data_IF_201077213981
#
_entry.id   IF_201077213981
#
_cell.length_a   1.000
_cell.length_b   1.000
_cell.length_c   1.000
_cell.angle_alpha   90.00
_cell.angle_beta   90.00
_cell.angle_gamma   90.00
#
_symmetry.space_group_name_H-M   'P 1'
#
loop_
_entity.id
_entity.type
_entity.pdbx_description
1 polymer ?
#
# COMPACT_ATOMS: atom_id res chain seq x y z
N UNK A 1 10.68 -44.08 51.75
CA UNK A 1 9.83 -42.88 51.28
C UNK A 1 9.15 -42.18 49.89
N UNK A 2 7.63 -42.93 50.32
CA UNK A 2 6.65 -43.14 49.44
C UNK A 2 6.56 -42.05 49.22
N UNK A 3 6.50 -41.33 47.94
CA UNK A 3 5.57 -39.71 47.29
C UNK A 3 4.04 -39.97 46.96
N UNK A 4 3.01 -39.60 47.58
CA UNK A 4 2.00 -39.20 47.09
C UNK A 4 1.91 -38.30 46.24
N UNK A 5 1.18 -39.20 44.52
CA UNK A 5 0.98 -38.46 44.26
C UNK A 5 -0.43 -37.79 44.06
N UNK A 6 -0.38 -36.60 44.71
CA UNK A 6 -1.78 -36.26 44.96
C UNK A 6 -2.58 -35.33 43.34
N UNK A 7 -3.05 -36.40 42.74
CA UNK A 7 -3.90 -36.09 41.12
C UNK A 7 -4.84 -34.89 41.20
N UNK A 8 -4.38 -33.59 41.01
CA UNK A 8 -5.22 -32.60 41.26
C UNK A 8 -6.79 -32.90 40.70
N UNK A 9 -7.87 -32.54 40.64
CA UNK A 9 -8.91 -32.53 40.28
C UNK A 9 -9.64 -31.70 39.33
N UNK A 10 -8.24 -31.09 38.31
CA UNK A 10 -8.60 -30.33 37.06
C UNK A 10 -7.74 -31.32 36.01
N UNK A 11 -9.00 -31.50 35.04
CA UNK A 11 -9.22 -32.60 33.71
C UNK A 11 -7.89 -31.42 33.02
N UNK A 12 -6.81 -31.84 33.20
CA UNK A 12 -4.96 -31.25 32.54
C UNK A 12 -4.72 -31.74 32.03
N UNK A 13 -5.45 -33.50 31.33
CA UNK A 13 -4.86 -34.31 30.76
C UNK A 13 -5.75 -34.51 29.38
N UNK A 14 -6.50 -33.49 29.14
CA UNK A 14 -7.37 -33.54 27.90
C UNK A 14 -6.40 -32.74 26.24
N UNK A 15 -5.93 -33.79 25.78
CA UNK A 15 -5.77 -33.46 24.82
C UNK A 15 -7.01 -32.66 23.96
N UNK A 16 -7.06 -31.79 23.87
CA UNK A 16 -8.14 -30.57 23.02
C UNK A 16 -7.51 -31.16 21.49
N UNK A 17 -7.44 -31.55 20.74
CA UNK A 17 -7.64 -31.47 19.55
C UNK A 17 -8.73 -30.43 18.46
N UNK A 18 -7.61 -29.54 18.59
CA UNK A 18 -8.15 -28.00 18.08
C UNK A 18 -8.50 -28.31 16.60
N UNK A 19 -9.26 -29.19 16.73
CA UNK A 19 -9.95 -29.41 14.74
C UNK A 19 -11.19 -28.66 15.33
N UNK A 20 -11.05 -26.84 15.16
CA UNK A 20 -11.68 -26.03 15.62
C UNK A 20 -12.08 -25.18 14.20
N UNK A 21 -13.59 -25.74 13.07
CA UNK A 21 -13.62 -24.65 12.05
C UNK A 21 -13.34 -22.85 12.25
N UNK A 22 -13.58 -22.81 13.82
CA UNK A 22 -12.94 -21.15 13.93
C UNK A 22 -11.25 -20.68 13.90
N UNK A 23 -10.52 -21.81 14.50
CA UNK A 23 -9.24 -21.39 14.21
C UNK A 23 -8.91 -21.17 12.87
N UNK A 24 -9.18 -22.51 11.90
CA UNK A 24 -9.16 -22.52 10.47
C UNK A 24 -10.24 -21.00 9.85
N UNK A 25 -11.03 -20.42 10.02
CA UNK A 25 -11.27 -19.53 9.82
C UNK A 25 -10.86 -18.07 9.90
N UNK A 26 -10.00 -18.11 10.97
CA UNK A 26 -9.40 -17.09 11.84
C UNK A 26 -8.06 -17.26 10.86
N UNK A 27 -6.92 -18.21 11.05
CA UNK A 27 -6.01 -18.01 9.60
C UNK A 27 -6.43 -17.50 8.02
N UNK A 28 -7.31 -18.15 7.92
CA UNK A 28 -7.41 -17.66 6.40
C UNK A 28 -7.93 -16.24 6.47
N UNK A 29 -8.48 -15.49 7.51
CA UNK A 29 -8.52 -13.90 8.12
C UNK A 29 -7.42 -13.14 7.51
N UNK A 30 -6.74 -13.87 8.19
CA UNK A 30 -5.20 -13.40 8.71
C UNK A 30 -4.28 -13.75 7.29
N UNK A 31 -4.25 -14.36 6.52
CA UNK A 31 -3.55 -14.78 5.68
C UNK A 31 -4.09 -13.70 4.37
N UNK A 32 -5.70 -13.63 4.50
CA UNK A 32 -6.21 -12.72 3.30
C UNK A 32 -5.98 -11.07 3.98
N UNK A 33 -5.72 -11.14 5.00
CA UNK A 33 -5.71 -9.51 5.45
C UNK A 33 -4.29 -9.43 5.45
N UNK A 34 -3.41 -10.25 5.78
CA UNK A 34 -2.09 -9.98 5.52
C UNK A 34 -1.36 -9.99 4.03
N UNK A 35 -1.67 -10.58 2.97
CA UNK A 35 -1.31 -10.56 1.57
C UNK A 35 -2.10 -9.23 1.40
N UNK A 36 -2.76 -9.00 1.29
CA UNK A 36 -3.78 -7.92 1.09
C UNK A 36 -2.84 -6.19 1.36
N UNK A 37 -2.64 -6.50 2.16
CA UNK A 37 -1.83 -5.21 3.23
C UNK A 37 -0.51 -5.40 2.61
N UNK A 38 0.12 -6.68 2.32
CA UNK A 38 1.79 -6.64 2.13
C UNK A 38 1.54 -6.13 0.54
N UNK A 39 0.84 -6.84 -0.36
CA UNK A 39 0.60 -5.97 -1.46
C UNK A 39 0.18 -4.47 -1.86
N UNK A 40 -0.42 -4.25 -1.16
CA UNK A 40 -0.83 -2.66 -0.98
C UNK A 40 0.27 -2.00 -0.74
N UNK A 41 1.06 -2.05 0.49
CA UNK A 41 2.27 -1.22 0.42
C UNK A 41 3.50 -1.56 -0.29
N UNK A 42 3.82 -2.30 -0.99
CA UNK A 42 4.67 -2.65 -1.96
C UNK A 42 4.03 -1.92 -3.09
N UNK A 43 2.84 -1.88 -3.55
CA UNK A 43 2.61 -0.89 -4.73
C UNK A 43 2.89 0.34 -4.33
N UNK A 44 2.44 0.69 -3.37
CA UNK A 44 2.51 2.13 -2.97
C UNK A 44 3.73 2.78 -2.99
N UNK A 45 4.63 2.13 -2.35
CA UNK A 45 6.06 2.25 -2.16
C UNK A 45 7.13 2.25 -3.69
N UNK A 46 6.06 1.38 -4.93
CA UNK A 46 6.28 1.61 -5.94
C UNK A 46 5.92 2.59 -6.73
N UNK A 47 4.88 3.07 -7.01
CA UNK A 47 3.87 4.32 -7.19
C UNK A 47 4.61 5.42 -6.85
N UNK A 48 5.09 5.49 -5.44
CA UNK A 48 5.80 6.70 -4.62
C UNK A 48 7.40 6.68 -5.44
N UNK A 49 7.71 5.44 -5.46
CA UNK A 49 9.38 5.92 -6.09
C UNK A 49 8.96 6.03 -7.73
N UNK A 50 8.64 5.87 -8.62
CA UNK A 50 7.97 5.90 -9.93
C UNK A 50 7.77 7.75 -9.53
N UNK A 51 6.66 8.07 -8.80
CA UNK A 51 6.39 9.80 -8.57
C UNK A 51 7.85 10.43 -8.68
N UNK A 52 8.57 10.14 -7.48
CA UNK A 52 9.82 10.88 -7.21
C UNK A 52 11.12 10.54 -8.75
N UNK A 53 11.36 9.56 -9.29
CA UNK A 53 12.08 9.85 -10.32
C UNK A 53 12.04 10.13 -11.60
N UNK A 54 10.76 9.93 -12.06
CA UNK A 54 9.86 10.47 -12.97
C UNK A 54 9.89 12.43 -13.18
N UNK A 55 9.37 12.93 -11.61
CA UNK A 55 9.43 14.39 -11.27
C UNK A 55 11.39 14.80 -11.11
N UNK A 56 12.33 14.24 -10.89
CA UNK A 56 13.49 14.40 -10.76
C UNK A 56 14.10 14.17 -12.67
N UNK A 57 14.01 13.52 -13.24
CA UNK A 57 14.03 13.46 -14.33
C UNK A 57 13.81 14.33 -15.43
N UNK A 58 12.25 15.04 -14.96
CA UNK A 58 11.93 16.10 -15.89
C UNK A 58 12.27 17.42 -15.39
N UNK A 59 12.30 17.39 -14.06
CA UNK A 59 12.85 19.09 -13.86
C UNK A 59 14.77 18.92 -14.20
N UNK A 60 15.13 17.77 -14.44
CA UNK A 60 16.63 17.84 -14.45
C UNK A 60 16.78 18.24 -16.13
N UNK A 61 15.85 17.84 -17.06
CA UNK A 61 15.88 18.19 -17.93
C UNK A 61 15.42 19.84 -18.61
N UNK A 62 14.44 19.78 -18.02
CA UNK A 62 13.87 21.62 -17.97
C UNK A 62 15.20 22.69 -17.33
N UNK A 63 15.88 22.29 -16.63
CA UNK A 63 17.07 22.76 -15.94
C UNK A 63 17.91 23.02 -16.82
N UNK A 64 18.27 22.35 -17.56
CA UNK A 64 19.06 22.14 -19.05
C UNK A 64 18.55 23.22 -20.02
N UNK A 65 16.96 22.99 -20.43
CA UNK A 65 16.50 23.97 -21.13
C UNK A 65 16.45 25.50 -20.69
N UNK A 66 16.24 25.60 -19.63
CA UNK A 66 16.52 27.08 -19.17
C UNK A 66 18.38 27.39 -19.15
N UNK A 67 19.28 26.56 -18.66
CA UNK A 67 20.63 27.32 -19.08
C UNK A 67 20.70 27.34 -20.17
N UNK A 68 20.28 26.44 -21.11
CA UNK A 68 20.68 27.01 -22.67
C UNK A 68 20.10 28.00 -23.02
N UNK A 69 18.75 28.95 -22.35
CA UNK A 69 18.03 29.69 -22.33
C UNK A 69 16.92 29.68 -24.09
N UNK A 70 16.00 28.02 -23.82
CA UNK A 70 15.62 27.74 -24.63
C UNK A 70 13.96 27.60 -24.34
N UNK A 71 13.97 28.25 -22.52
CA UNK A 71 12.48 28.83 -21.62
C UNK A 71 13.55 29.55 -20.57
N UNK A 72 11.86 30.54 -20.65
CA UNK A 72 12.51 31.56 -19.43
C UNK A 72 12.11 30.53 -17.88
N UNK A 73 13.05 31.12 -17.42
CA UNK A 73 12.96 30.52 -15.92
C UNK A 73 11.20 30.73 -15.39
N UNK A 74 10.69 31.61 -15.40
CA UNK A 74 9.42 32.11 -15.31
C UNK A 74 8.25 30.82 -15.75
N UNK A 75 8.45 30.28 -17.18
CA UNK A 75 7.79 29.57 -18.10
C UNK A 75 7.97 28.11 -17.54
N UNK A 76 9.29 27.80 -17.17
CA UNK A 76 10.01 26.51 -16.60
C UNK A 76 9.62 26.52 -15.09
N UNK A 77 8.91 27.26 -14.26
CA UNK A 77 8.81 27.02 -13.03
C UNK A 77 6.93 26.92 -13.16
N UNK A 78 6.16 27.52 -13.90
CA UNK A 78 4.60 27.11 -14.13
C UNK A 78 4.55 25.45 -14.97
N UNK A 79 5.50 25.40 -15.91
CA UNK A 79 5.16 23.94 -16.20
C UNK A 79 5.87 23.08 -15.26
N UNK A 80 6.89 23.03 -14.07
CA UNK A 80 7.26 22.02 -13.36
C UNK A 80 5.83 22.04 -12.37
N UNK A 81 5.00 23.11 -11.82
CA UNK A 81 3.83 23.12 -11.03
C UNK A 81 2.79 22.36 -11.80
N UNK A 82 2.74 22.79 -12.91
CA UNK A 82 1.38 22.20 -13.46
C UNK A 82 1.86 20.13 -13.88
N UNK A 83 2.94 20.37 -14.18
CA UNK A 83 3.27 18.86 -13.84
C UNK A 83 3.14 18.09 -13.08
N UNK A 84 3.96 18.68 -12.02
CA UNK A 84 4.20 17.54 -10.50
C UNK A 84 2.73 17.50 -9.92
N UNK A 85 1.70 18.50 -10.37
CA UNK A 85 0.30 18.32 -9.71
C UNK A 85 -0.34 17.49 -10.26
N UNK A 86 -0.41 17.46 -12.51
CA UNK A 86 -0.67 16.02 -12.78
C UNK A 86 -0.17 14.89 -12.89
N UNK A 87 1.42 14.48 -12.22
CA UNK A 87 1.54 13.41 -11.75
C UNK A 87 1.05 13.44 -10.53
N UNK A 88 1.06 14.22 -9.75
CA UNK A 88 0.13 13.81 -8.56
C UNK A 88 -1.00 13.08 -8.14
N UNK A 89 -2.00 13.74 -9.19
CA UNK A 89 -3.00 12.94 -9.48
C UNK A 89 -2.91 11.96 -10.51
N UNK A 90 -2.45 11.59 -11.20
CA UNK A 90 -2.11 10.28 -11.54
C UNK A 90 -1.84 9.10 -10.46
N UNK A 91 -0.79 9.46 -9.74
CA UNK A 91 -0.12 8.20 -9.26
C UNK A 91 -1.42 7.79 -7.73
N UNK A 92 -2.28 8.97 -7.46
CA UNK A 92 -3.26 9.23 -6.41
C UNK A 92 -4.29 7.49 -7.12
N UNK A 93 -4.17 7.29 -8.42
CA UNK A 93 -5.45 6.67 -9.23
C UNK A 93 -5.08 5.35 -8.97
N UNK A 94 -3.74 5.11 -8.73
CA UNK A 94 -2.99 3.44 -8.37
C UNK A 94 -2.72 3.31 -6.69
N UNK A 95 -2.69 4.19 -6.68
CA UNK A 95 -2.18 3.96 -4.96
C UNK A 95 -3.47 3.38 -4.25
N UNK A 96 -3.26 2.34 -3.36
CA UNK A 96 -4.46 2.03 -2.19
C UNK A 96 -4.86 2.92 -1.82
N UNK A 97 -6.28 2.16 -1.70
CA UNK A 97 -7.54 3.44 -0.84
C UNK A 97 -6.68 4.01 0.83
N UNK A 98 -6.34 3.42 1.80
CA UNK A 98 -5.61 3.52 2.41
C UNK A 98 -4.53 4.41 2.21
N UNK A 99 -3.34 3.87 1.31
CA UNK A 99 -2.31 5.10 0.82
C UNK A 99 -2.66 6.32 0.32
N UNK A 100 -4.57 6.65 -0.53
CA UNK A 100 -4.57 7.61 -1.05
C UNK A 100 -5.32 8.05 0.96
N UNK A 101 -5.64 7.81 1.00
CA UNK A 101 -6.47 7.99 2.79
C UNK A 101 -5.29 9.27 3.84
N UNK A 102 -3.60 8.60 3.59
CA UNK A 102 -3.16 9.17 4.35
C UNK A 102 -2.52 10.32 3.28
N UNK A 103 -2.08 9.99 2.10
CA UNK A 103 -1.94 11.38 1.52
C UNK A 103 -2.73 12.59 1.20
N UNK A 104 -4.24 12.32 1.28
CA UNK A 104 -4.88 13.08 1.15
C UNK A 104 -5.30 13.87 2.62
N UNK A 105 -5.10 13.22 3.58
CA UNK A 105 -4.87 13.67 5.07
C UNK A 105 -3.43 14.60 5.05
N UNK A 106 -2.73 14.11 4.40
CA UNK A 106 -1.61 15.28 4.24
C UNK A 106 -1.94 16.49 3.35
N UNK A 107 -2.29 15.99 2.27
CA UNK A 107 -2.85 17.58 1.56
C UNK A 107 -3.73 16.97 0.22
N UNK A 108 -4.82 17.00 0.55
CA UNK A 108 -5.76 17.17 -0.41
C UNK A 108 -5.64 17.84 -1.60
N UNK A 109 -5.43 19.20 -1.77
CA UNK A 109 -5.30 19.93 -3.13
C UNK A 109 -3.80 20.34 -2.91
N UNK A 110 -3.07 20.65 -4.01
CA UNK A 110 -2.01 21.27 -4.19
C UNK A 110 -2.42 23.17 -3.91
N UNK A 111 -1.09 23.76 -2.85
CA UNK A 111 -1.37 24.76 -3.30
C UNK A 111 -1.42 25.95 -4.16
N UNK A 112 -2.05 27.04 -4.94
CA UNK A 112 -2.04 27.28 -5.78
C UNK A 112 -0.41 28.08 -6.15
N UNK A 113 -0.19 28.33 -7.55
CA UNK A 113 1.02 28.97 -7.95
C UNK A 113 0.91 30.06 -7.68
N UNK A 114 0.75 30.98 -7.36
CA UNK A 114 1.20 32.43 -6.35
C UNK A 114 0.91 32.35 -5.01
N UNK A 115 0.25 31.31 -4.21
CA UNK A 115 0.68 30.99 -2.84
C UNK A 115 1.83 30.54 -2.67
N UNK A 116 2.56 29.31 -3.90
CA UNK A 116 4.08 28.58 -3.84
C UNK A 116 5.01 29.98 -3.48
N UNK A 117 4.58 30.91 -5.01
CA UNK A 117 5.60 31.86 -5.16
C UNK A 117 5.80 33.11 -3.81
N UNK A 118 4.60 33.45 -3.70
CA UNK A 118 4.35 34.35 -2.07
C UNK A 118 5.21 33.18 -0.73
N UNK A 119 4.91 32.01 -0.82
CA UNK A 119 5.75 30.88 0.42
C UNK A 119 7.03 31.31 -0.11
N UNK A 120 7.74 30.89 -0.58
CA UNK A 120 9.14 31.09 -0.72
C UNK A 120 9.65 32.17 -1.18
N UNK A 121 8.67 33.90 -1.74
CA UNK A 121 9.72 34.95 -1.34
C UNK A 121 9.56 35.30 0.28
N UNK A 122 8.48 34.69 0.64
CA UNK A 122 8.65 34.87 2.38
C UNK A 122 9.79 34.26 3.12
N UNK A 123 10.23 33.06 2.67
CA UNK A 123 11.14 32.36 3.03
C UNK A 123 12.38 32.24 2.64
N UNK A 124 12.50 33.19 1.69
CA UNK A 124 14.04 33.61 1.20
C UNK A 124 14.33 35.07 1.10
N UNK A 125 13.91 35.74 1.41
CA UNK A 125 14.15 37.23 1.37
C UNK A 125 12.81 37.89 2.17
N UNK A 126 11.64 37.66 3.00
CA UNK A 126 10.86 37.51 4.06
C UNK A 126 10.28 38.90 3.21
N UNK A 127 9.85 38.87 2.27
CA UNK A 127 9.05 39.84 1.44
C UNK A 127 7.78 39.64 0.71
N UNK A 128 7.01 39.99 0.21
CA UNK A 128 6.34 39.30 -0.76
C UNK A 128 6.70 39.69 -2.29
N UNK A 129 6.24 38.78 -2.85
CA UNK A 129 7.10 39.04 -4.33
C UNK A 129 6.57 40.03 -5.71
N UNK A 130 5.75 40.61 -4.84
CA UNK A 130 5.50 41.93 -6.00
C UNK A 130 6.91 43.19 -5.90
N UNK A 131 6.98 43.05 -4.56
CA UNK A 131 8.00 43.85 -4.15
C UNK A 131 9.53 43.20 -4.78
N UNK A 132 9.57 42.67 -4.70
CA UNK A 132 11.32 42.00 -5.52
C UNK A 132 11.62 42.16 -6.53
N UNK A 133 12.69 42.53 -6.45
CA UNK A 133 13.47 42.81 -8.00
C UNK A 133 13.30 41.73 -8.82
N UNK A 134 13.48 41.90 -10.55
CA UNK A 134 13.34 41.25 -11.50
C UNK A 134 14.64 40.09 -10.76
N UNK A 135 15.93 39.78 -10.34
CA UNK A 135 16.90 39.33 -10.05
C UNK A 135 16.08 38.23 -8.83
N UNK A 136 15.54 38.90 -7.90
CA UNK A 136 14.96 38.00 -6.69
C UNK A 136 13.74 37.53 -7.35
N UNK A 137 12.99 37.99 -8.16
CA UNK A 137 12.07 37.31 -8.81
C UNK A 137 12.14 36.10 -9.35
N UNK A 138 13.45 36.20 -10.41
CA UNK A 138 14.05 35.25 -10.92
C UNK A 138 14.27 33.90 -10.32
N UNK A 139 15.33 34.11 -8.87
CA UNK A 139 15.70 33.11 -8.04
C UNK A 139 14.54 32.31 -7.07
N UNK A 140 13.31 33.21 -6.98
CA UNK A 140 12.06 32.59 -6.80
C UNK A 140 11.43 31.37 -7.82
N UNK A 141 10.91 31.88 -8.82
CA UNK A 141 11.25 30.74 -9.97
C UNK A 141 12.32 29.61 -9.79
N UNK A 142 13.44 29.83 -10.07
CA UNK A 142 14.68 28.98 -9.78
C UNK A 142 14.17 28.07 -8.99
N UNK A 143 14.10 28.56 -7.32
CA UNK A 143 13.60 27.70 -6.28
C UNK A 143 12.42 27.26 -6.31
N UNK A 144 11.30 27.08 -7.05
CA UNK A 144 9.72 26.17 -7.38
C UNK A 144 10.69 25.41 -8.29
N UNK A 145 11.02 25.28 -9.53
CA UNK A 145 11.71 24.34 -10.08
C UNK A 145 12.40 23.22 -8.95
N UNK A 146 13.31 23.47 -8.46
CA UNK A 146 14.20 23.24 -7.63
C UNK A 146 12.95 21.84 -6.58
N UNK A 147 12.07 22.75 -5.70
CA UNK A 147 11.38 22.06 -4.60
C UNK A 147 10.65 21.48 -5.63
N UNK A 148 10.58 21.09 -6.89
CA UNK A 148 9.50 20.68 -7.84
C UNK A 148 9.88 18.99 -7.30
N UNK A 149 11.50 18.96 -7.84
CA UNK A 149 11.92 17.76 -7.44
C UNK A 149 12.12 16.74 -6.15
N UNK A 150 12.07 17.89 -4.84
CA UNK A 150 12.71 17.89 -4.04
C UNK A 150 11.35 16.58 -3.38
N UNK A 151 12.22 15.55 -2.69
CA UNK A 151 11.31 14.67 -1.45
C UNK A 151 10.67 14.84 -0.20
N UNK A 152 9.80 14.93 -0.22
CA UNK A 152 9.60 14.86 1.99
C UNK A 152 9.84 13.61 2.04
N UNK A 153 11.32 13.46 3.36
CA UNK A 153 12.04 12.51 3.49
C UNK A 153 11.30 11.23 4.68
N UNK A 154 10.21 12.54 5.35
CA UNK A 154 9.61 11.40 5.78
C UNK A 154 8.22 10.61 5.58
N UNK A 155 8.01 10.64 4.35
CA UNK A 155 7.25 9.50 3.67
C UNK A 155 7.88 8.81 2.68
N UNK A 156 9.06 9.40 2.04
CA UNK A 156 10.13 8.29 1.18
C UNK A 156 10.71 7.42 2.48
N UNK A 157 10.95 7.18 3.36
CA UNK A 157 11.91 6.93 4.00
C UNK A 157 10.56 5.67 5.07
N UNK A 158 9.39 6.26 4.86
CA UNK A 158 8.39 5.14 5.60
C UNK A 158 7.41 4.77 4.35
N UNK A 159 7.58 4.55 3.13
CA UNK A 159 7.42 3.89 1.84
C UNK A 159 7.97 2.67 2.00
N UNK A 160 9.82 3.33 2.12
CA UNK A 160 10.78 2.18 1.80
C UNK A 160 10.66 0.72 2.85
N UNK A 161 10.24 1.71 4.02
CA UNK A 161 10.35 0.30 5.36
C UNK A 161 9.42 -0.09 5.61
N UNK A 162 7.86 0.13 4.75
CA UNK A 162 6.68 -0.09 4.50
C UNK A 162 6.62 -1.32 3.38
N UNK A 163 7.66 -1.15 2.27
CA UNK A 163 7.85 -2.14 1.22
C UNK A 163 8.71 -3.06 1.37
N UNK A 164 9.83 -2.53 2.50
CA UNK A 164 10.10 -4.22 3.24
C UNK A 164 9.14 -4.92 4.32
N UNK A 165 8.73 -4.55 5.15
CA UNK A 165 7.52 -5.10 5.71
C UNK A 165 6.52 -6.05 4.84
N UNK A 166 5.66 -5.25 3.59
CA UNK A 166 5.42 -6.09 2.72
C UNK A 166 5.70 -7.26 2.16
N UNK A 167 7.16 -7.18 1.68
CA UNK A 167 7.61 -8.46 1.31
C UNK A 167 7.87 -9.15 2.06
N UNK A 168 8.23 -8.91 3.94
CA UNK A 168 8.32 -10.30 4.63
C UNK A 168 6.85 -10.54 4.85
N UNK A 169 6.12 -9.91 5.27
CA UNK A 169 4.59 -10.50 4.77
C UNK A 169 3.94 -11.52 4.01
N UNK A 170 4.75 -10.98 2.52
CA UNK A 170 4.27 -12.41 1.60
C UNK A 170 5.29 -13.31 1.29
N UNK A 171 6.05 -13.75 2.27
CA UNK A 171 7.04 -14.44 2.52
C UNK A 171 6.74 -15.21 3.78
N UNK A 172 6.52 -14.65 4.40
CA UNK A 172 5.42 -15.38 6.05
C UNK A 172 4.37 -16.16 5.47
N UNK A 173 3.71 -15.12 5.11
CA UNK A 173 1.79 -15.68 4.11
C UNK A 173 2.14 -17.22 3.27
N UNK A 174 3.47 -16.75 2.60
CA UNK A 174 4.03 -18.10 1.41
C UNK A 174 4.29 -19.06 2.56
N UNK A 175 5.33 -19.07 3.45
CA UNK A 175 5.77 -20.32 4.72
C UNK A 175 4.75 -20.67 4.76
N UNK A 176 3.20 -20.13 5.46
CA UNK A 176 2.16 -21.16 6.21
C UNK A 176 1.64 -21.51 4.98
N UNK A 177 1.42 -21.14 3.73
CA UNK A 177 0.96 -21.90 2.69
C UNK A 177 1.55 -23.07 2.20
N UNK A 178 2.89 -22.97 2.64
CA UNK A 178 3.76 -24.38 1.89
C UNK A 178 3.66 -25.20 3.20
N UNK A 179 3.75 -24.82 4.37
CA UNK A 179 3.39 -25.98 5.19
C UNK A 179 2.28 -26.79 5.59
N UNK A 180 1.02 -25.77 4.92
CA UNK A 180 -0.22 -26.71 4.99
C UNK A 180 -0.60 -27.84 3.53
N UNK A 181 0.30 -27.26 2.55
CA UNK A 181 0.33 -27.75 1.23
C UNK A 181 1.41 -29.09 1.23
N UNK A 182 2.26 -29.42 2.05
CA UNK A 182 3.47 -29.99 2.53
C UNK A 182 3.19 -31.04 3.78
N UNK A 183 2.17 -31.22 4.47
CA UNK A 183 1.67 -31.85 5.13
C UNK A 183 0.00 -32.19 5.17
N UNK A 184 0.03 -31.93 3.86
CA UNK A 184 -1.27 -32.32 3.24
C UNK A 184 -1.24 -33.57 2.45
N UNK A 185 -2.08 -34.68 2.21
CA UNK A 185 -2.33 -35.64 1.82
C UNK A 185 -2.40 -35.72 0.46
N UNK A 186 -3.43 -34.84 -0.36
CA UNK A 186 -3.17 -34.56 -1.67
C UNK A 186 -2.21 -33.00 -1.89
N UNK A 187 -1.38 -32.79 -2.25
CA UNK A 187 -0.62 -31.39 -2.02
C UNK A 187 -1.11 -30.76 -3.21
N UNK A 188 -1.30 -31.23 -4.56
CA UNK A 188 -2.32 -29.88 -5.79
C UNK A 188 -3.44 -29.99 -4.70
N UNK A 189 -4.08 -30.27 -4.56
CA UNK A 189 -5.79 -29.62 -4.10
C UNK A 189 -5.57 -29.24 -3.23
N UNK A 190 -4.45 -29.20 -2.05
CA UNK A 190 -4.46 -28.02 -1.24
C UNK A 190 -3.89 -26.79 -1.33
N UNK A 191 -2.82 -26.84 -2.31
CA UNK A 191 -2.23 -25.44 -3.31
C UNK A 191 -3.61 -24.43 -3.87
N UNK A 192 -4.35 -25.38 -4.50
CA UNK A 192 -5.37 -25.07 -5.07
C UNK A 192 -6.44 -24.00 -4.05
N UNK A 193 -6.46 -24.67 -2.99
CA UNK A 193 -7.61 -24.39 -1.45
C UNK A 193 -6.76 -22.79 -0.85
N UNK A 194 -5.84 -22.57 -1.01
CA UNK A 194 -4.92 -21.86 -0.25
C UNK A 194 -4.88 -21.09 -1.39
N UNK A 195 -4.91 -21.69 -2.44
CA UNK A 195 -4.92 -19.96 -3.63
C UNK A 195 -5.84 -19.58 -3.75
N UNK A 196 -6.86 -19.80 -3.76
CA UNK A 196 -8.61 -19.81 -3.53
C UNK A 196 -8.41 -18.89 -2.20
N UNK A 197 -8.34 -19.50 -1.25
CA UNK A 197 -8.45 -18.41 -0.10
C UNK A 197 -7.68 -17.39 -0.08
N UNK A 198 -6.00 -17.22 -0.42
CA UNK A 198 -5.22 -16.01 -0.43
C UNK A 198 -5.94 -15.25 -1.73
N UNK A 199 -6.66 -15.58 -2.67
CA UNK A 199 -6.93 -14.85 -3.74
C UNK A 199 -8.48 -14.02 -3.34
N UNK A 200 -9.11 -15.03 -2.69
CA UNK A 200 -10.38 -14.53 -1.89
C UNK A 200 -10.04 -13.11 -1.36
N UNK A 201 -9.23 -13.53 0.04
CA UNK A 201 -8.55 -12.18 0.39
C UNK A 201 -7.94 -10.86 -0.09
N UNK A 202 -7.40 -11.33 -1.05
CA UNK A 202 -6.95 -10.05 -1.99
C UNK A 202 -8.05 -9.43 -2.67
N UNK A 203 -8.71 -9.80 -3.37
CA UNK A 203 -10.24 -9.83 -3.86
C UNK A 203 -10.90 -9.18 -3.32
N UNK A 204 -11.48 -9.56 -2.29
CA UNK A 204 -12.35 -8.89 -0.95
C UNK A 204 -11.95 -7.44 -0.36
N UNK A 205 -10.39 -7.43 -0.54
CA UNK A 205 -9.82 -6.23 0.10
C UNK A 205 -10.03 -5.35 -0.88
N UNK A 206 -9.61 -5.60 -2.32
CA UNK A 206 -9.93 -4.69 -2.97
C UNK A 206 -11.22 -4.50 -3.62
N UNK A 207 -11.84 -5.11 -3.44
CA UNK A 207 -13.51 -4.82 -3.50
C UNK A 207 -13.92 -3.76 -2.39
N UNK A 208 -13.69 -4.29 -0.87
CA UNK A 208 -14.12 -2.87 0.02
C UNK A 208 -12.82 -1.75 0.44
N UNK A 209 -11.97 -1.68 -0.72
CA UNK A 209 -11.16 -0.14 -1.25
C UNK A 209 -11.56 0.84 -2.10
N UNK A 210 -13.13 0.15 -3.04
CA UNK A 210 -13.71 1.03 -3.58
C UNK A 210 -14.43 1.40 -2.87
N UNK A 211 -15.53 1.27 -1.56
CA UNK A 211 -15.96 1.58 -0.73
C UNK A 211 -15.58 2.52 0.59
N UNK A 212 -14.07 2.54 0.08
CA UNK A 212 -13.78 3.88 1.27
C UNK A 212 -14.19 4.50 1.16
N UNK A 213 -14.39 5.44 0.00
CA UNK A 213 -14.01 6.62 -0.18
C UNK A 213 -15.63 7.41 0.10
N UNK A 214 -16.75 6.45 0.00
CA UNK A 214 -18.12 6.98 0.05
C UNK A 214 -18.35 6.36 1.40
N UNK A 215 -17.66 5.43 2.07
CA UNK A 215 -17.55 5.02 3.63
C UNK A 215 -17.07 6.39 4.87
N UNK A 216 -15.95 6.38 4.52
CA UNK A 216 -15.08 6.70 5.31
C UNK A 216 -14.65 8.68 5.28
N UNK A 217 -14.99 8.68 3.89
CA UNK A 217 -14.66 9.98 3.49
C UNK A 217 -13.10 10.03 3.21
N UNK A 218 -12.46 11.75 2.21
CA UNK A 218 -11.26 11.56 1.91
C UNK A 218 -10.15 11.91 3.01
N UNK A 219 -9.53 11.37 3.20
CA UNK A 219 -8.12 11.59 4.42
C UNK A 219 -8.30 11.29 5.89
N UNK A 220 -9.52 9.99 5.95
CA UNK A 220 -10.10 8.98 6.64
C UNK A 220 -8.47 8.02 7.21
N UNK A 221 -7.32 7.92 7.14
CA UNK A 221 -6.76 6.87 7.04
C UNK A 221 -7.06 5.45 7.91
N UNK A 222 -7.20 5.48 9.23
CA UNK A 222 -7.83 4.69 9.64
C UNK A 222 -8.91 3.47 9.49
N UNK A 223 -10.15 4.54 9.06
CA UNK A 223 -11.11 3.82 8.68
C UNK A 223 -11.35 3.21 7.73
N UNK A 224 -10.60 4.22 6.37
CA UNK A 224 -9.48 3.04 5.32
C UNK A 224 -9.03 1.59 5.52
N UNK A 225 -8.25 1.79 6.09
CA UNK A 225 -7.62 0.40 6.65
C UNK A 225 -8.66 -0.61 7.72
N UNK A 226 -9.15 -0.44 8.48
CA UNK A 226 -9.91 -0.97 8.78
C UNK A 226 -10.67 -1.91 7.58
N UNK A 227 -11.31 -0.85 7.06
CA UNK A 227 -12.33 -1.50 5.86
C UNK A 227 -11.51 -2.14 4.83
N UNK A 228 -10.60 -1.95 4.31
CA UNK A 228 -9.71 -3.14 3.58
C UNK A 228 -9.68 -3.82 4.06
N UNK A 229 -8.87 -4.74 5.14
CA UNK A 229 -8.55 -5.65 6.04
C UNK A 229 -9.66 -6.42 6.60
N UNK A 230 -11.01 -5.74 6.92
CA UNK A 230 -12.14 -6.44 7.17
C UNK A 230 -12.45 -7.21 5.97
N UNK A 231 -12.61 -6.48 5.12
CA UNK A 231 -12.81 -6.93 3.56
C UNK A 231 -12.29 -8.00 2.89
N UNK A 232 -10.63 -8.01 2.97
CA UNK A 232 -9.87 -9.11 3.50
C UNK A 232 -10.04 -10.41 4.01
N UNK A 233 -10.27 -9.97 5.41
CA UNK A 233 -10.26 -10.91 6.67
C UNK A 233 -11.64 -11.95 5.49
N UNK A 234 -12.95 -11.01 5.62
CA UNK A 234 -14.23 -11.62 4.95
C UNK A 234 -13.93 -12.67 3.95
N UNK A 235 -13.30 -11.69 2.89
CA UNK A 235 -13.42 -12.32 1.39
C UNK A 235 -12.27 -13.79 1.65
N UNK A 236 -11.20 -14.11 2.66
CA UNK A 236 -10.44 -15.23 2.55
C UNK A 236 -11.31 -16.26 3.20
N UNK A 237 -12.09 -15.54 4.24
CA UNK A 237 -12.82 -16.86 5.02
C UNK A 237 -13.95 -17.22 3.53
N UNK A 238 -14.63 -16.51 3.00
CA UNK A 238 -15.38 -16.59 1.93
C UNK A 238 -14.71 -17.81 0.54
N UNK A 239 -13.37 -17.61 0.28
CA UNK A 239 -12.68 -18.08 -0.25
C UNK A 239 -12.49 -19.62 0.16
N UNK A 240 -12.02 -19.56 1.57
CA UNK A 240 -11.77 -20.79 2.10
C UNK A 240 -13.00 -21.54 2.20
N UNK A 241 -14.41 -21.20 2.70
CA UNK A 241 -16.03 -21.94 2.51
C UNK A 241 -16.07 -22.47 0.99
N UNK A 242 -15.70 -21.05 -0.13
CA UNK A 242 -15.67 -21.74 -1.61
C UNK A 242 -14.85 -23.31 -1.76
N UNK A 243 -13.54 -23.02 -1.24
CA UNK A 243 -12.54 -23.95 -1.57
C UNK A 243 -13.27 -25.56 -1.02
N UNK A 244 -13.81 -25.68 0.07
CA UNK A 244 -13.95 -26.58 0.70
C UNK A 244 -15.13 -27.18 0.71
N UNK A 245 -16.41 -26.53 0.00
CA UNK A 245 -17.42 -26.60 -0.99
C UNK A 245 -16.83 -27.39 -2.26
N UNK A 246 -15.94 -27.01 -2.80
CA UNK A 246 -15.11 -27.68 -4.26
C UNK A 246 -14.53 -28.70 -3.98
N UNK A 247 -14.08 -29.13 -2.87
CA UNK A 247 -13.05 -30.18 -2.25
C UNK A 247 -13.10 -31.54 -3.21
N UNK A 248 -14.35 -31.89 -3.77
CA UNK A 248 -14.76 -33.18 -3.92
C UNK A 248 -13.63 -32.76 -5.57
N UNK A 249 -14.86 -31.65 -6.51
CA UNK A 249 -14.21 -31.16 -7.61
C UNK A 249 -12.90 -30.90 -7.74
N UNK A 250 -12.32 -29.88 -7.39
CA UNK A 250 -10.73 -30.33 -7.26
C UNK A 250 -10.38 -31.60 -7.13
N UNK A 251 -10.74 -32.08 -6.13
CA UNK A 251 -9.86 -33.62 -5.81
C UNK A 251 -9.70 -34.58 -7.66
N UNK A 252 -11.11 -34.58 -7.95
CA UNK A 252 -11.03 -35.00 -9.40
C UNK A 252 -10.16 -34.26 -10.32
N UNK A 253 -10.24 -32.83 -10.10
CA UNK A 253 -9.45 -32.13 -11.39
C UNK A 253 -7.89 -32.57 -11.42
N UNK A 254 -7.71 -32.68 -10.07
CA UNK A 254 -6.05 -33.07 -10.03
C UNK A 254 -5.83 -34.46 -10.00
N UNK A 255 -6.11 -35.37 -10.04
CA UNK A 255 -6.48 -36.61 -10.76
C UNK A 255 -6.77 -37.03 -12.13
N UNK A 256 -7.24 -36.42 -12.72
CA UNK A 256 -7.38 -35.80 -14.75
C UNK A 256 -5.91 -35.11 -14.96
N UNK A 257 -5.20 -34.87 -14.29
CA UNK A 257 -3.47 -35.03 -14.80
C UNK A 257 -3.25 -34.25 -16.14
N UNK A 258 -3.73 -33.00 -16.70
CA UNK A 258 -3.51 -32.78 -17.94
C UNK A 258 -1.67 -33.25 -17.99
N UNK A 259 -0.88 -33.62 -18.71
CA UNK A 259 0.18 -34.49 -19.33
C UNK A 259 -0.30 -33.25 -20.52
#
# INVERSE_FOLDING_TARGET
MTYEVVEGTYAGKQEHSIDDPILNKAVAALEGASIKFSTDVINDANVRQSYTSNIKRAVSEIKQMVSTKKISVKEAAEFCYEMRNQIMAEHRKFTSAQGLAFAERHKKTPPSFEKLIDKYSQKKFGKVFGSLTPDQKSTIYYEIIEASARDNPKFTTANKRLKVIGKVGIIFTAVLATHEVLNAENKPKEAIKQGIQIGGGAAGGALAGFTVSPVCGPGAPVCAVVLVLVGSAAGAIVGSVVADTLDEEIEEFTRWAIN
#
